data_IF_274478206538
#
_entry.id   IF_274478206538
#
_cell.length_a   1.000
_cell.length_b   1.000
_cell.length_c   1.000
_cell.angle_alpha   90.00
_cell.angle_beta   90.00
_cell.angle_gamma   90.00
#
_symmetry.space_group_name_H-M   'P 1'
#
loop_
_entity.id
_entity.type
_entity.pdbx_description
1 polymer ?
#
# COMPACT_ATOMS: atom_id res chain seq x y z
N UNK A 1 -0.80 -17.98 1.59
CA UNK A 1 -2.20 -17.51 1.07
C UNK A 1 -1.98 -15.93 0.43
N UNK A 2 -2.53 -16.15 -0.58
CA UNK A 2 -1.67 -14.64 -1.41
C UNK A 2 -3.55 -13.75 -0.89
N UNK A 3 -2.48 -12.56 -0.39
CA UNK A 3 -3.53 -11.50 0.67
C UNK A 3 -3.66 -10.23 -0.70
N UNK A 4 -4.81 -10.07 -0.64
CA UNK A 4 -5.76 -8.78 -1.24
C UNK A 4 -4.36 -7.52 -0.84
N UNK A 5 -4.33 -6.38 -1.55
CA UNK A 5 -3.56 -5.15 -1.82
C UNK A 5 -3.83 -4.21 -2.14
N UNK A 6 -3.97 -2.96 -1.74
CA UNK A 6 -4.27 -1.93 -2.72
C UNK A 6 -2.93 -0.74 -2.97
N UNK A 7 -3.34 -0.93 -4.26
CA UNK A 7 -2.51 0.03 -4.75
C UNK A 7 -2.86 1.17 -4.58
N UNK A 8 -2.02 2.13 -4.52
CA UNK A 8 -2.10 3.54 -4.53
C UNK A 8 -1.17 4.30 -5.69
N UNK A 9 -1.18 4.92 -6.90
CA UNK A 9 -0.56 5.67 -7.40
C UNK A 9 -0.63 7.04 -7.30
N UNK A 10 0.34 7.34 -7.03
CA UNK A 10 0.43 9.13 -6.65
C UNK A 10 1.73 9.50 -7.34
N UNK A 11 2.06 11.38 -8.37
CA UNK A 11 3.17 11.50 -8.84
C UNK A 11 4.24 10.47 -9.34
N UNK A 12 3.60 9.45 -9.72
CA UNK A 12 4.31 8.40 -10.82
C UNK A 12 5.54 7.56 -10.06
N UNK A 13 4.76 7.22 -8.62
CA UNK A 13 5.01 6.15 -8.06
C UNK A 13 4.40 5.19 -7.52
N UNK A 14 4.27 4.41 -6.77
CA UNK A 14 3.42 3.30 -6.24
C UNK A 14 3.66 3.52 -4.63
N UNK A 15 2.42 3.28 -3.87
CA UNK A 15 2.62 2.76 -2.65
C UNK A 15 1.36 1.79 -2.39
N UNK A 16 1.99 0.58 -1.48
CA UNK A 16 0.77 -0.38 -1.36
C UNK A 16 0.02 -0.30 0.20
N UNK A 17 -0.92 -0.66 0.01
CA UNK A 17 -1.33 -1.66 1.79
C UNK A 17 -1.92 -2.86 1.73
N UNK A 18 -1.07 -3.64 2.18
CA UNK A 18 -1.07 -5.22 2.04
C UNK A 18 -2.42 -5.17 3.37
N UNK A 19 -3.13 -6.15 2.88
CA UNK A 19 -4.52 -6.15 3.77
C UNK A 19 -4.01 -7.82 4.75
N UNK A 20 -3.03 -8.33 5.28
CA UNK A 20 -2.43 -9.48 5.43
C UNK A 20 -3.43 -9.67 6.87
N UNK A 21 -4.28 -10.64 7.51
CA UNK A 21 -5.27 -10.29 8.30
C UNK A 21 -4.21 -10.30 9.79
N UNK A 22 -2.35 -11.16 9.54
CA UNK A 22 -1.77 -11.05 10.71
C UNK A 22 -1.33 -10.01 10.99
N UNK A 23 -1.05 -9.44 10.03
CA UNK A 23 -0.16 -7.87 9.77
C UNK A 23 -0.20 -7.12 9.09
N UNK A 24 -1.32 -6.54 9.02
CA UNK A 24 -1.57 -5.66 7.72
C UNK A 24 -0.87 -3.79 8.20
N UNK A 25 -0.75 -3.27 6.78
CA UNK A 25 0.48 -2.29 6.92
C UNK A 25 0.29 -1.48 5.32
N UNK A 26 0.38 -0.53 6.01
CA UNK A 26 1.01 0.22 4.76
C UNK A 26 2.40 0.78 4.18
N UNK A 27 2.09 0.33 2.90
CA UNK A 27 3.51 0.47 2.42
C UNK A 27 4.12 1.91 1.86
N UNK A 28 4.44 2.69 2.24
CA UNK A 28 4.43 4.07 1.77
C UNK A 28 5.73 4.81 1.13
N UNK A 29 5.85 4.94 -0.06
CA UNK A 29 7.19 5.87 -1.01
C UNK A 29 7.15 6.80 -0.75
N UNK A 30 8.09 7.82 -0.50
CA UNK A 30 8.14 9.10 -0.63
C UNK A 30 9.28 9.52 -1.27
N UNK A 31 8.88 9.63 -2.77
CA UNK A 31 9.99 10.33 -3.69
C UNK A 31 10.63 11.57 -3.25
N UNK A 32 12.20 11.74 -3.12
CA UNK A 32 12.61 12.72 -2.73
C UNK A 32 13.49 13.16 -1.57
N UNK A 33 12.75 11.82 -0.84
CA UNK A 33 13.28 11.75 0.93
C UNK A 33 14.33 11.14 1.07
N UNK A 34 14.94 11.31 2.12
CA UNK A 34 16.14 10.74 2.97
C UNK A 34 15.93 9.17 3.14
N UNK A 35 14.47 9.29 3.58
CA UNK A 35 14.11 7.44 3.61
C UNK A 35 12.79 7.50 2.66
N UNK A 36 13.13 7.19 1.64
CA UNK A 36 11.96 6.86 0.38
C UNK A 36 11.05 5.98 0.68
N UNK A 37 11.04 4.64 1.53
CA UNK A 37 10.22 4.16 1.91
C UNK A 37 10.11 4.00 3.25
N UNK A 38 8.30 4.10 4.05
CA UNK A 38 8.30 3.99 4.79
C UNK A 38 7.24 2.88 5.42
N UNK A 39 7.03 1.60 6.42
CA UNK A 39 6.06 0.94 6.52
C UNK A 39 5.51 1.38 8.24
N UNK A 40 4.47 1.30 7.76
CA UNK A 40 3.45 1.47 9.44
C UNK A 40 2.19 0.54 8.87
N UNK A 41 1.97 0.26 10.78
CA UNK A 41 0.44 -0.76 10.84
C UNK A 41 -0.29 0.13 10.30
N UNK A 42 -1.53 -0.94 9.46
CA UNK A 42 -2.74 -0.62 9.02
C UNK A 42 -3.39 -0.78 10.16
N UNK A 43 -4.81 -0.01 10.82
CA UNK A 43 -5.90 -0.36 11.47
C UNK A 43 -7.44 -0.32 11.24
N UNK A 44 -7.24 0.05 9.93
CA UNK A 44 -8.78 0.36 9.26
C UNK A 44 -9.21 -0.84 8.82
N UNK A 45 -10.14 -0.69 8.29
CA UNK A 45 -10.56 -2.30 7.73
C UNK A 45 -9.71 -2.88 6.57
N UNK A 46 -10.02 -4.44 6.44
CA UNK A 46 -9.39 -5.38 5.96
C UNK A 46 -10.21 -5.76 4.80
N UNK A 47 -11.19 -5.27 4.29
CA UNK A 47 -11.89 -5.41 3.03
C UNK A 47 -11.53 -5.01 2.17
N UNK A 48 -10.85 -4.72 1.50
CA UNK A 48 -10.20 -4.28 0.40
C UNK A 48 -10.81 -3.12 -0.33
N UNK A 49 -12.19 -2.97 -0.57
CA UNK A 49 -13.32 -1.89 -0.68
C UNK A 49 -12.93 -0.80 0.19
N UNK A 50 -13.23 -1.19 1.18
CA UNK A 50 -13.39 -0.94 2.36
C UNK A 50 -12.07 0.44 2.93
N UNK A 51 -11.26 -0.83 2.87
CA UNK A 51 -9.69 -0.10 3.27
C UNK A 51 -9.41 0.92 2.13
N UNK A 52 -9.80 0.46 0.57
CA UNK A 52 -9.04 1.83 -0.03
C UNK A 52 -10.43 3.10 0.00
N UNK A 53 -11.21 2.63 0.57
CA UNK A 53 -12.18 4.22 0.90
C UNK A 53 -11.13 5.03 2.34
N UNK A 54 -11.18 4.10 2.93
CA UNK A 54 -10.49 4.68 4.11
C UNK A 54 -9.25 5.47 4.02
N UNK A 55 -8.23 5.02 3.29
CA UNK A 55 -6.73 4.88 3.29
C UNK A 55 -6.72 6.22 1.89
N UNK A 56 -7.47 6.51 1.22
CA UNK A 56 -7.78 7.70 0.01
C UNK A 56 -8.55 8.56 0.53
N UNK A 57 -9.61 8.84 1.87
CA UNK A 57 -10.04 9.77 2.81
C UNK A 57 -8.35 10.17 3.13
N UNK A 58 -8.35 9.36 4.12
CA UNK A 58 -6.92 9.71 5.09
C UNK A 58 -5.75 10.36 4.01
N UNK A 59 -5.48 10.41 3.27
CA UNK A 59 -4.51 11.17 2.70
C UNK A 59 -5.31 12.23 1.85
N UNK A 60 -6.51 12.29 1.82
CA UNK A 60 -7.24 13.89 1.07
C UNK A 60 -7.34 13.40 -0.50
N UNK A 61 -7.17 12.54 -0.69
CA UNK A 61 -6.91 11.83 -2.10
C UNK A 61 -8.02 11.49 -3.25
N UNK A 62 -8.28 11.23 -4.43
CA UNK A 62 -9.20 10.96 -5.48
C UNK A 62 -8.97 9.48 -5.82
N UNK A 63 -10.13 8.49 -5.21
CA UNK A 63 -10.35 7.38 -5.82
C UNK A 63 -9.64 6.71 -7.12
N UNK A 64 -9.38 7.69 -8.11
CA UNK A 64 -9.28 6.83 -9.38
C UNK A 64 -7.84 6.57 -9.17
N UNK A 65 -6.95 7.16 -8.69
CA UNK A 65 -5.30 6.64 -8.12
C UNK A 65 -5.37 5.50 -7.39
N UNK A 66 -6.46 4.69 -6.91
CA UNK A 66 -6.55 3.13 -6.58
C UNK A 66 -7.14 2.58 -7.39
N UNK A 67 -6.38 1.22 -6.77
CA UNK A 67 -6.51 -0.05 -7.35
C UNK A 67 -6.61 -1.18 -6.35
N UNK A 68 -7.20 -2.39 -6.62
CA UNK A 68 -7.33 -3.38 -5.45
C UNK A 68 -6.72 -4.71 -6.92
N UNK A 69 -5.56 -5.23 -6.04
CA UNK A 69 -5.24 -6.26 -6.42
C UNK A 69 -4.27 -7.62 -5.24
N UNK A 70 -3.52 -8.12 -5.59
CA UNK A 70 -3.49 -9.44 -4.79
C UNK A 70 -1.51 -9.32 -4.49
N UNK A 71 -0.93 -9.87 -4.04
CA UNK A 71 0.49 -10.06 -3.62
C UNK A 71 0.87 -10.87 -5.04
N UNK A 72 0.31 -11.13 -6.18
CA UNK A 72 0.85 -11.73 -6.81
C UNK A 72 0.75 -10.96 -8.08
N UNK A 73 0.65 -9.58 -7.64
CA UNK A 73 0.98 -8.36 -8.55
C UNK A 73 2.29 -8.11 -8.92
N UNK A 74 2.58 -8.23 -10.44
CA UNK A 74 4.08 -8.16 -10.80
C UNK A 74 4.65 -6.64 -9.79
N UNK A 75 4.45 -5.36 -9.69
CA UNK A 75 4.82 -4.14 -9.48
C UNK A 75 4.93 -4.27 -7.85
N UNK A 76 4.02 -4.87 -7.60
CA UNK A 76 4.62 -4.97 -6.14
C UNK A 76 5.55 -6.31 -5.70
N UNK A 77 5.53 -6.96 -6.82
CA UNK A 77 6.65 -8.43 -6.20
C UNK A 77 7.90 -8.14 -6.47
N UNK A 78 8.11 -7.10 -7.63
CA UNK A 78 9.64 -6.33 -7.37
C UNK A 78 9.54 -4.95 -6.55
N UNK A 79 8.85 -4.50 -6.05
CA UNK A 79 9.13 -3.89 -5.32
C UNK A 79 9.26 -4.26 -3.46
N UNK A 80 8.80 -5.10 -3.42
CA UNK A 80 8.72 -6.04 -2.10
C UNK A 80 10.09 -6.20 -0.90
N UNK A 81 11.05 -6.47 -2.25
CA UNK A 81 12.65 -6.17 -1.61
C UNK A 81 12.84 -5.15 -0.45
N UNK A 82 12.43 -3.59 -1.32
CA UNK A 82 12.82 -2.22 -0.64
C UNK A 82 11.94 -2.33 0.78
N UNK A 83 10.61 -3.17 0.94
CA UNK A 83 9.73 -2.63 1.68
C UNK A 83 9.95 -4.03 2.85
N UNK A 84 10.75 -4.95 2.69
CA UNK A 84 11.47 -5.69 3.82
C UNK A 84 12.43 -5.13 4.52
N UNK A 85 12.98 -4.68 3.94
CA UNK A 85 14.32 -3.46 4.48
C UNK A 85 13.92 -2.39 5.51
N UNK A 86 12.45 -1.91 5.56
CA UNK A 86 11.67 -1.10 6.12
C UNK A 86 11.19 -1.85 7.74
N UNK A 87 11.60 -2.03 8.75
CA UNK A 87 11.20 -2.39 9.98
C UNK A 87 10.44 -1.50 10.65
#
# INVERSE_FOLDING_TARGET
MVHPIVIRRHDGFQSYLLLDPENPRELLRHWGFQYEFSARPWLGSLDPVDAMEEWCEMLAEELENYSISDEENRDFCLDRSSWDACK
#
